data_IF_872204149459
#
_entry.id   IF_872204149459
#
_cell.length_a   1.000
_cell.length_b   1.000
_cell.length_c   1.000
_cell.angle_alpha   90.00
_cell.angle_beta   90.00
_cell.angle_gamma   90.00
#
_symmetry.space_group_name_H-M   'P 1'
#
loop_
_entity.id
_entity.type
_entity.pdbx_description
1 polymer ?
#
# COMPACT_ATOMS: atom_id res chain seq x y z
N UNK A 1 -0.18 11.85 -2.75
CA UNK A 1 0.68 11.78 -1.45
C UNK A 1 0.08 11.69 -0.43
N UNK A 2 -0.72 10.57 0.07
CA UNK A 2 -0.98 9.27 -0.02
C UNK A 2 0.11 8.80 0.75
N UNK A 3 1.04 8.90 0.80
CA UNK A 3 1.95 8.12 0.99
C UNK A 3 2.53 7.05 2.42
N UNK A 4 1.55 6.79 3.10
CA UNK A 4 1.70 5.70 4.43
C UNK A 4 0.41 5.16 4.25
N UNK A 5 -0.83 5.14 4.26
CA UNK A 5 -2.21 4.65 4.18
C UNK A 5 -1.82 4.05 2.49
N UNK A 6 -1.71 5.36 1.62
CA UNK A 6 -0.89 4.95 0.53
C UNK A 6 0.28 4.46 -0.28
N UNK A 7 0.87 3.96 0.78
CA UNK A 7 2.16 3.66 0.47
C UNK A 7 1.98 2.10 0.04
N UNK A 8 1.47 1.33 1.11
CA UNK A 8 0.99 0.18 1.05
C UNK A 8 -0.35 0.08 0.15
N UNK A 9 -1.20 0.55 0.17
CA UNK A 9 -2.62 0.81 -0.30
C UNK A 9 -1.85 1.13 -1.72
N UNK A 10 -1.22 2.02 -1.64
CA UNK A 10 -0.64 2.38 -3.76
C UNK A 10 1.09 1.82 -3.47
N UNK A 11 1.89 0.99 -3.22
CA UNK A 11 1.82 0.40 -3.46
C UNK A 11 1.19 -0.86 -4.19
N UNK A 12 0.17 -1.63 -3.77
CA UNK A 12 -0.99 -2.38 -4.05
C UNK A 12 -2.05 -1.25 -5.15
N UNK A 13 -2.33 -0.19 -5.06
CA UNK A 13 -2.75 0.89 -5.86
C UNK A 13 -1.76 1.28 -6.55
N UNK A 14 -0.49 1.81 -6.39
CA UNK A 14 0.38 2.11 -7.72
C UNK A 14 0.71 0.86 -8.63
N UNK A 15 1.11 -0.21 -8.09
CA UNK A 15 1.13 -1.56 -8.85
C UNK A 15 -0.20 -1.59 -9.70
N UNK A 16 -1.52 -1.65 -9.11
CA UNK A 16 -2.65 -1.73 -9.90
C UNK A 16 -2.96 -0.28 -10.97
N UNK A 17 -2.70 0.91 -10.48
CA UNK A 17 -3.09 2.09 -11.24
C UNK A 17 -2.20 2.53 -12.03
N UNK A 18 -0.64 2.16 -12.19
CA UNK A 18 -0.11 1.99 -13.24
C UNK A 18 -0.27 1.15 -14.13
N UNK A 19 -1.04 -0.17 -14.08
CA UNK A 19 -1.74 -0.59 -14.74
C UNK A 19 -2.89 0.03 -15.05
N UNK A 20 -3.98 0.57 -14.66
CA UNK A 20 -4.73 1.11 -15.17
C UNK A 20 -5.40 2.65 -15.84
N UNK A 21 -4.00 2.88 -15.59
CA UNK A 21 -3.49 4.39 -16.22
C UNK A 21 -3.24 4.22 -17.94
N UNK A 22 -2.70 2.59 -17.95
CA UNK A 22 -2.78 1.95 -19.62
C UNK A 22 -4.08 1.26 -20.00
N UNK A 23 -4.49 0.79 -19.22
CA UNK A 23 -6.19 0.62 -19.22
C UNK A 23 -6.79 1.53 -19.44
N UNK A 24 -6.54 2.83 -20.05
CA UNK A 24 -7.94 3.55 -20.29
C UNK A 24 -9.03 3.63 -20.61
N UNK A 25 -9.98 3.90 -19.79
CA UNK A 25 -11.50 3.77 -20.22
C UNK A 25 -13.02 2.95 -21.31
N UNK A 26 -11.88 2.30 -22.17
CA UNK A 26 -12.52 1.78 -22.83
C UNK A 26 -12.50 -0.02 -22.46
N UNK A 27 -12.09 -0.57 -21.53
CA UNK A 27 -12.04 -1.93 -20.93
C UNK A 27 -13.11 -2.23 -19.65
N UNK A 28 -13.95 -1.09 -19.74
CA UNK A 28 -14.92 -1.29 -18.76
C UNK A 28 -16.38 -1.86 -19.07
N UNK A 29 -16.62 -1.45 -20.48
CA UNK A 29 -17.29 -1.91 -20.95
C UNK A 29 -17.80 -3.27 -21.66
N UNK A 30 -16.72 -4.11 -21.79
CA UNK A 30 -16.71 -5.45 -22.76
C UNK A 30 -16.87 -6.56 -21.36
N UNK A 31 -17.22 -6.10 -20.26
CA UNK A 31 -16.90 -7.39 -18.92
C UNK A 31 -18.17 -7.90 -18.65
N UNK A 32 -18.97 -7.63 -19.93
CA UNK A 32 -20.88 -8.80 -19.71
C UNK A 32 -20.77 -10.19 -20.03
N UNK A 33 -19.56 -10.51 -20.52
CA UNK A 33 -20.25 -11.73 -21.35
C UNK A 33 -18.65 -12.99 -21.03
N UNK A 34 -18.37 -13.23 -20.21
CA UNK A 34 -17.35 -14.50 -19.91
C UNK A 34 -17.48 -15.09 -18.36
N UNK A 35 -17.67 -16.32 -19.16
CA UNK A 35 -17.00 -17.20 -17.88
C UNK A 35 -16.26 -17.80 -17.61
N UNK A 36 -15.35 -16.55 -16.83
CA UNK A 36 -13.49 -16.66 -16.96
C UNK A 36 -13.48 -17.52 -15.71
N UNK A 37 -12.49 -18.27 -16.25
CA UNK A 37 -11.80 -18.85 -14.23
C UNK A 37 -11.77 -17.68 -13.04
N UNK A 38 -12.35 -18.33 -12.31
CA UNK A 38 -11.94 -17.40 -10.99
C UNK A 38 -10.70 -16.94 -10.60
N UNK A 39 -9.55 -17.32 -11.52
CA UNK A 39 -8.63 -17.68 -11.11
C UNK A 39 -7.92 -16.54 -12.33
N UNK A 40 -8.59 -16.16 -13.38
CA UNK A 40 -8.01 -15.25 -13.96
C UNK A 40 -7.13 -13.56 -12.86
N UNK A 41 -6.52 -13.26 -14.09
CA UNK A 41 -5.94 -11.67 -13.08
C UNK A 41 -7.54 -10.62 -13.07
N UNK A 42 -8.03 -10.81 -13.87
CA UNK A 42 -9.32 -9.46 -14.15
C UNK A 42 -10.01 -9.88 -12.66
N UNK A 43 -10.24 -10.86 -12.16
CA UNK A 43 -10.82 -11.31 -11.18
C UNK A 43 -10.24 -10.72 -9.76
N UNK A 44 -8.52 -10.25 -9.69
CA UNK A 44 -8.16 -9.60 -8.68
C UNK A 44 -8.23 -8.20 -9.04
N UNK A 45 -8.49 -7.87 -10.37
CA UNK A 45 -8.81 -6.06 -9.75
C UNK A 45 -10.24 -5.86 -9.88
N UNK A 46 -10.99 -6.87 -9.62
CA UNK A 46 -12.61 -6.61 -9.35
C UNK A 46 -12.19 -6.26 -7.40
N UNK A 47 -11.54 -6.73 -6.50
CA UNK A 47 -10.79 -6.76 -5.07
C UNK A 47 -10.53 -5.26 -5.18
N UNK A 48 -10.04 -3.95 -6.16
CA UNK A 48 -9.58 -2.89 -5.50
C UNK A 48 -10.24 -2.09 -6.57
N UNK A 49 -12.00 -2.46 -7.15
CA UNK A 49 -13.20 -2.02 -7.63
C UNK A 49 -13.91 -0.68 -6.64
N UNK A 50 -14.37 -1.34 -5.31
CA UNK A 50 -14.59 -0.31 -4.48
C UNK A 50 -13.35 0.68 -4.17
N UNK A 51 -11.94 0.52 -4.32
CA UNK A 51 -10.80 1.70 -4.23
C UNK A 51 -11.35 2.80 -5.14
N UNK A 52 -11.12 2.37 -6.44
CA UNK A 52 -11.60 3.22 -7.85
C UNK A 52 -12.91 3.96 -7.83
N UNK A 53 -14.13 3.43 -7.80
CA UNK A 53 -15.37 3.52 -7.03
C UNK A 53 -14.94 5.13 -6.40
N UNK A 54 -14.98 4.29 -5.15
CA UNK A 54 -13.99 5.86 -3.78
C UNK A 54 -13.47 6.91 -4.77
N UNK A 55 -12.62 6.70 -5.60
CA UNK A 55 -11.83 7.62 -5.90
C UNK A 55 -12.03 8.90 -7.12
N UNK A 56 -12.98 8.00 -8.06
CA UNK A 56 -13.96 8.80 -9.00
C UNK A 56 -15.38 9.66 -8.50
N UNK A 57 -15.63 9.38 -6.58
CA UNK A 57 -16.80 9.66 -6.22
C UNK A 57 -16.70 11.22 -5.93
N UNK A 58 -18.01 11.64 -5.32
CA UNK A 58 -17.79 13.06 -5.25
C UNK A 58 -17.08 12.86 -3.54
N UNK A 59 -17.36 11.36 -2.80
CA UNK A 59 -17.07 11.35 -1.63
C UNK A 59 -15.59 11.45 -1.35
N UNK A 60 -14.96 11.06 -2.28
CA UNK A 60 -12.95 11.66 -2.23
C UNK A 60 -13.06 12.73 -3.34
N UNK A 61 -13.54 13.76 -3.85
CA UNK A 61 -13.18 15.10 -3.90
C UNK A 61 -13.47 15.78 -2.29
N UNK A 62 -14.10 15.72 -1.19
CA UNK A 62 -14.04 16.43 -0.23
C UNK A 62 -13.06 15.76 0.35
N UNK A 63 -12.05 14.74 -0.06
CA UNK A 63 -10.98 14.49 0.74
C UNK A 63 -9.69 15.29 0.64
N UNK A 64 -9.80 15.50 -0.79
CA UNK A 64 -8.62 16.68 -1.57
C UNK A 64 -8.05 17.71 -0.41
N UNK A 65 -9.35 18.40 -0.48
CA UNK A 65 -8.81 19.97 0.45
C UNK A 65 -8.97 19.47 2.09
N UNK A 66 -9.37 18.45 2.43
CA UNK A 66 -9.30 18.14 3.92
C UNK A 66 -7.70 17.67 4.51
N UNK A 67 -7.41 17.00 3.09
CA UNK A 67 -6.02 16.18 3.20
C UNK A 67 -5.11 17.38 3.06
N UNK A 68 -5.11 18.60 1.77
CA UNK A 68 -4.28 19.68 1.70
C UNK A 68 -4.15 20.45 3.20
N UNK A 69 -5.05 20.72 4.11
CA UNK A 69 -4.90 21.19 5.35
C UNK A 69 -4.66 19.67 6.24
N UNK A 70 -3.96 18.70 6.61
CA UNK A 70 -3.44 17.60 7.28
C UNK A 70 -4.49 17.10 8.06
N UNK A 71 -6.14 17.25 7.58
CA UNK A 71 -7.01 16.83 8.24
C UNK A 71 -7.64 15.83 7.67
N UNK A 72 -7.90 14.87 8.58
CA UNK A 72 -8.58 14.02 7.77
C UNK A 72 -9.73 13.44 9.34
N UNK A 73 -11.08 13.70 8.97
CA UNK A 73 -11.75 13.48 9.64
C UNK A 73 -11.88 11.54 10.24
N UNK A 74 -12.49 11.24 11.32
CA UNK A 74 -12.95 10.14 11.97
C UNK A 74 -13.79 9.00 10.53
N UNK A 75 -14.93 9.76 10.43
CA UNK A 75 -15.60 9.26 9.68
C UNK A 75 -14.84 9.27 8.54
N UNK A 76 -14.03 9.65 8.07
CA UNK A 76 -13.21 9.28 6.77
C UNK A 76 -12.28 8.96 6.84
N UNK A 77 -11.37 8.45 7.97
CA UNK A 77 -10.87 7.42 8.35
C UNK A 77 -11.28 5.83 8.52
N UNK A 78 -12.51 5.89 8.78
CA UNK A 78 -13.35 4.69 9.20
C UNK A 78 -13.47 4.11 7.68
N UNK A 79 -13.88 5.58 6.71
CA UNK A 79 -14.71 4.92 5.69
C UNK A 79 -13.35 4.25 4.56
N UNK A 80 -12.15 4.99 4.82
CA UNK A 80 -11.20 4.41 3.99
C UNK A 80 -10.18 3.07 4.67
N UNK A 81 -10.80 2.90 5.95
CA UNK A 81 -9.92 1.53 6.60
C UNK A 81 -11.38 0.60 6.12
N UNK A 82 -12.43 0.50 6.01
CA UNK A 82 -13.72 -0.47 5.79
C UNK A 82 -13.12 -0.81 4.31
N UNK A 83 -12.97 0.21 3.30
CA UNK A 83 -12.76 -0.03 1.92
C UNK A 83 -11.31 -1.05 2.04
N UNK A 84 -10.16 -0.70 2.93
CA UNK A 84 -9.34 -1.54 3.19
C UNK A 84 -8.73 -2.45 3.21
N UNK A 85 -9.92 -2.75 4.65
CA UNK A 85 -10.19 -4.05 4.79
C UNK A 85 -11.27 -4.85 3.96
N UNK A 86 -12.12 -4.51 3.06
CA UNK A 86 -12.93 -5.53 2.05
C UNK A 86 -11.81 -5.80 1.13
N UNK A 87 -11.19 -4.70 0.65
CA UNK A 87 -9.80 -5.31 -0.60
C UNK A 87 -9.06 -6.15 -0.36
N UNK A 88 -8.69 -6.20 0.86
CA UNK A 88 -7.51 -6.94 1.48
C UNK A 88 -8.27 -8.58 1.74
N UNK A 89 -9.37 -8.71 2.22
CA UNK A 89 -10.17 -9.85 2.42
C UNK A 89 -10.13 -10.54 1.18
N UNK A 90 -10.68 -9.83 -0.12
CA UNK A 90 -10.98 -10.16 -1.36
C UNK A 90 -9.76 -10.72 -1.49
N UNK A 91 -8.45 -9.65 -1.50
CA UNK A 91 -7.01 -10.18 -2.27
C UNK A 91 -6.68 -11.54 -1.63
N UNK A 92 -6.89 -11.93 -0.14
CA UNK A 92 -6.36 -12.95 0.76
C UNK A 92 -7.08 -14.15 0.14
N UNK A 93 -8.47 -13.55 -0.07
CA UNK A 93 -9.29 -14.73 -0.69
C UNK A 93 -9.43 -15.30 -1.93
N UNK A 94 -8.66 -14.76 -3.34
CA UNK A 94 -8.28 -14.96 -4.37
C UNK A 94 -7.22 -15.51 -4.06
N UNK A 95 -6.11 -15.10 -3.77
CA UNK A 95 -4.70 -15.79 -3.57
C UNK A 95 -4.68 -17.17 -2.51
N UNK A 96 -5.26 -17.41 -1.57
CA UNK A 96 -5.30 -18.80 -1.61
C UNK A 96 -6.50 -19.76 -2.40
N UNK A 97 -7.24 -19.27 -3.07
CA UNK A 97 -7.82 -20.22 -4.42
C UNK A 97 -6.77 -20.00 -5.14
N UNK A 98 -5.93 -19.28 -5.81
CA UNK A 98 -5.72 -18.79 -7.38
C UNK A 98 -4.41 -18.75 -7.18
N UNK A 99 -3.55 -18.63 -6.20
CA UNK A 99 -2.43 -18.73 -6.44
C UNK A 99 -1.62 -20.12 -5.07
N UNK A 100 -0.92 -21.18 -5.81
CA UNK A 100 -0.69 -22.41 -5.25
C UNK A 100 0.69 -22.09 -4.18
N UNK A 101 0.52 -23.14 -3.81
CA UNK A 101 1.23 -23.13 -2.40
C UNK A 101 2.85 -22.87 -2.75
N UNK A 102 3.11 -23.21 -3.74
CA UNK A 102 5.18 -22.86 -4.40
C UNK A 102 4.87 -21.11 -4.30
N UNK A 103 4.42 -20.32 -4.36
CA UNK A 103 4.42 -18.84 -3.91
C UNK A 103 4.51 -18.26 -2.81
N UNK A 104 4.49 -18.65 -1.42
CA UNK A 104 4.81 -18.60 -0.16
C UNK A 104 4.92 -17.37 0.05
N UNK A 105 5.66 -16.42 -0.59
CA UNK A 105 5.75 -15.25 -0.26
C UNK A 105 4.01 -14.49 -0.90
N UNK A 106 4.24 -14.64 -2.00
CA UNK A 106 2.26 -14.07 -2.28
C UNK A 106 1.38 -14.20 -1.12
N UNK A 107 0.87 -15.13 -0.37
CA UNK A 107 0.71 -15.40 0.49
C UNK A 107 0.59 -14.85 1.45
N UNK A 108 2.08 -14.67 2.01
CA UNK A 108 2.13 -13.92 3.37
C UNK A 108 2.26 -12.44 2.89
N UNK A 109 2.49 -11.91 1.64
CA UNK A 109 2.23 -10.61 1.32
C UNK A 109 0.56 -10.34 1.25
N UNK A 110 -0.63 -11.14 1.06
CA UNK A 110 -1.80 -11.26 1.46
C UNK A 110 -2.21 -11.16 2.69
N UNK A 111 -1.77 -11.81 3.78
CA UNK A 111 -1.85 -11.95 5.24
C UNK A 111 -1.20 -10.57 5.56
N UNK A 112 -0.45 -10.00 5.40
CA UNK A 112 0.48 -9.18 5.56
C UNK A 112 -0.11 -8.05 5.17
N UNK A 113 -0.78 -7.73 4.53
CA UNK A 113 -1.53 -6.52 3.59
C UNK A 113 -2.64 -6.76 4.78
N UNK A 114 -3.51 -7.35 5.54
CA UNK A 114 -4.58 -7.85 6.47
C UNK A 114 -4.26 -7.39 7.71
N UNK A 115 -3.07 -7.75 8.43
CA UNK A 115 -2.86 -7.42 9.50
C UNK A 115 -2.00 -5.97 9.71
N UNK A 116 -1.67 -5.34 8.54
CA UNK A 116 -1.48 -3.71 8.33
C UNK A 116 -2.53 -3.22 8.71
N UNK A 117 -3.87 -3.89 7.98
CA UNK A 117 -4.99 -2.49 7.91
C UNK A 117 -5.67 -3.06 9.60
N UNK A 118 -5.22 -4.27 10.28
CA UNK A 118 -5.51 -3.95 11.64
C UNK A 118 -5.53 -2.75 12.53
N UNK A 119 -4.26 -1.77 11.80
CA UNK A 119 -4.25 -0.75 12.56
C UNK A 119 -5.78 0.08 12.89
N UNK A 120 -6.36 0.04 11.76
CA UNK A 120 -7.69 0.90 11.55
C UNK A 120 -8.83 0.28 12.83
N UNK A 121 -8.92 -0.51 13.32
CA UNK A 121 -9.55 -0.88 14.72
C UNK A 121 -9.02 -0.49 16.04
N UNK A 122 -7.45 0.07 16.24
CA UNK A 122 -7.16 0.88 17.27
C UNK A 122 -7.82 1.45 17.53
N UNK A 123 -8.12 2.00 18.67
CA UNK A 123 -8.91 2.92 19.27
C UNK A 123 -8.37 4.53 19.26
N UNK A 124 -6.76 4.81 19.01
CA UNK A 124 -6.05 5.59 18.83
C UNK A 124 -5.46 6.05 17.42
N UNK A 125 -6.54 5.12 16.49
CA UNK A 125 -5.98 4.88 15.39
C UNK A 125 -5.74 5.95 14.83
N UNK A 126 -7.32 6.84 14.86
CA UNK A 126 -7.67 8.40 14.11
C UNK A 126 -6.31 9.40 14.71
N UNK A 127 -6.04 9.51 15.83
CA UNK A 127 -5.48 10.63 16.12
C UNK A 127 -3.10 9.99 15.90
N UNK A 128 -2.91 8.97 15.57
CA UNK A 128 -2.26 8.55 14.87
C UNK A 128 -1.99 8.70 13.35
N UNK A 129 -2.86 9.03 12.74
CA UNK A 129 -2.98 9.15 11.17
C UNK A 129 -3.21 10.26 11.16
N UNK A 130 -3.49 10.99 12.31
CA UNK A 130 -3.93 12.37 11.93
C UNK A 130 -2.20 12.90 11.95
N UNK A 131 -1.36 12.70 13.06
CA UNK A 131 0.21 13.34 13.31
C UNK A 131 0.93 12.81 12.08
N UNK A 132 0.13 11.52 11.60
CA UNK A 132 1.35 11.43 10.22
C UNK A 132 0.92 12.32 8.95
N UNK A 133 -0.32 12.56 8.47
CA UNK A 133 -0.70 13.44 7.75
C UNK A 133 -0.32 14.46 8.03
N UNK A 134 -0.51 15.12 9.40
CA UNK A 134 0.69 16.60 9.64
C UNK A 134 1.96 16.75 9.21
N UNK A 135 2.76 15.67 9.60
CA UNK A 135 3.87 15.13 9.49
C UNK A 135 4.45 15.50 7.79
N UNK A 136 3.43 14.33 6.83
CA UNK A 136 3.49 14.01 5.58
C UNK A 136 3.69 15.19 4.68
N UNK A 137 2.95 16.47 5.25
CA UNK A 137 3.03 18.02 4.37
C UNK A 137 3.82 18.31 4.53
N UNK A 138 4.85 18.53 5.55
CA UNK A 138 6.15 19.30 5.66
C UNK A 138 7.72 18.17 4.70
N UNK A 139 6.92 17.27 5.15
CA UNK A 139 7.73 16.00 4.48
C UNK A 139 8.06 15.81 2.92
N UNK A 140 7.17 16.17 1.66
CA UNK A 140 7.15 15.56 0.78
C UNK A 140 8.21 15.73 -0.08
N UNK A 141 8.87 16.18 -0.11
CA UNK A 141 10.25 16.68 -1.00
C UNK A 141 11.15 15.44 -0.39
N UNK A 142 11.02 15.67 0.59
CA UNK A 142 11.77 14.14 1.61
C UNK A 142 11.44 12.56 1.44
N UNK A 143 9.85 12.97 1.19
CA UNK A 143 9.58 11.50 0.59
C UNK A 143 9.91 10.83 -0.53
N UNK A 144 9.64 12.01 -1.44
CA UNK A 144 10.29 11.93 -2.86
C UNK A 144 11.76 11.36 -3.30
N UNK A 145 12.28 12.31 -2.38
CA UNK A 145 14.39 11.96 -2.55
C UNK A 145 14.11 10.94 -2.00
N UNK A 146 13.97 10.20 -0.85
CA UNK A 146 14.03 9.62 0.26
C UNK A 146 13.15 7.75 -1.14
N UNK A 147 12.37 7.79 -1.32
CA UNK A 147 11.53 6.77 -2.42
C UNK A 147 12.62 6.96 -3.41
N UNK A 148 12.95 8.00 -4.17
CA UNK A 148 13.70 7.88 -5.42
C UNK A 148 14.95 6.83 -5.18
N UNK A 149 15.19 7.40 -3.46
CA UNK A 149 16.80 7.33 -3.34
C UNK A 149 17.03 5.21 -3.24
N UNK A 150 15.55 4.74 -2.77
CA UNK A 150 15.68 3.58 -2.39
C UNK A 150 14.76 2.52 -3.60
N UNK A 151 14.65 3.41 -4.45
CA UNK A 151 13.41 2.62 -5.88
C UNK A 151 14.83 2.11 -6.64
N UNK A 152 16.16 1.95 -6.54
CA UNK A 152 16.68 1.09 -7.10
C UNK A 152 16.68 -0.38 -6.56
N UNK A 153 16.31 -0.62 -5.83
CA UNK A 153 15.99 -1.71 -4.93
C UNK A 153 14.60 -2.16 -5.46
N UNK A 154 13.52 -1.79 -6.18
CA UNK A 154 12.77 -2.26 -6.87
C UNK A 154 13.16 -2.94 -8.27
N UNK A 155 12.23 -3.61 -8.38
CA UNK A 155 12.69 -4.60 -9.82
C UNK A 155 12.03 -3.64 -11.14
N UNK A 156 13.37 -3.91 -11.94
CA UNK A 156 12.88 -3.15 -13.27
C UNK A 156 12.20 -3.94 -14.44
N UNK A 157 12.60 -5.27 -14.04
CA UNK A 157 12.22 -6.18 -14.91
C UNK A 157 10.97 -7.47 -14.47
N UNK A 158 9.69 -6.28 -14.31
CA UNK A 158 8.38 -6.62 -13.79
C UNK A 158 7.58 -6.45 -14.97
N UNK A 159 7.26 -7.58 -15.40
CA UNK A 159 6.05 -7.35 -16.88
C UNK A 159 4.41 -6.50 -16.33
N UNK A 160 4.58 -5.22 -16.85
CA UNK A 160 3.15 -3.98 -16.16
C UNK A 160 1.90 -4.94 -17.10
N UNK A 161 2.01 -5.71 -17.74
CA UNK A 161 0.68 -6.60 -17.81
C UNK A 161 0.23 -7.08 -16.73
N UNK A 162 1.15 -7.85 -16.14
CA UNK A 162 0.55 -8.77 -15.13
C UNK A 162 0.51 -8.47 -13.34
N UNK A 163 -0.75 -8.12 -12.82
CA UNK A 163 -0.73 -7.67 -11.81
C UNK A 163 -0.24 -8.49 -10.22
N UNK A 164 0.32 -9.86 -10.52
CA UNK A 164 0.58 -10.63 -9.97
C UNK A 164 1.74 -10.85 -9.73
N UNK A 165 2.53 -10.77 -11.19
CA UNK A 165 4.28 -10.54 -11.91
C UNK A 165 5.14 -10.56 -10.57
N UNK A 166 5.11 -9.16 -10.02
CA UNK A 166 5.42 -8.28 -9.06
C UNK A 166 5.99 -9.62 -7.49
N UNK A 167 4.95 -9.79 -7.39
CA UNK A 167 4.66 -10.33 -5.97
C UNK A 167 5.24 -11.75 -6.41
N UNK A 168 4.92 -12.90 -7.39
CA UNK A 168 5.19 -13.91 -7.77
C UNK A 168 6.74 -14.09 -7.72
N UNK A 169 7.63 -12.76 -8.11
CA UNK A 169 8.93 -12.84 -8.02
C UNK A 169 10.01 -14.03 -6.84
N UNK A 170 10.93 -14.23 -7.11
CA UNK A 170 11.50 -14.55 -6.46
C UNK A 170 12.29 -13.69 -5.25
N UNK A 171 11.99 -13.50 -3.98
CA UNK A 171 12.57 -12.65 -2.95
C UNK A 171 11.38 -11.23 -3.01
N UNK A 172 10.41 -11.36 -3.75
CA UNK A 172 9.67 -10.19 -4.06
C UNK A 172 9.43 -9.54 -2.26
N UNK A 173 9.30 -10.42 -1.32
CA UNK A 173 9.14 -10.02 0.12
C UNK A 173 10.40 -9.37 0.78
N UNK A 174 11.49 -9.84 0.57
CA UNK A 174 12.82 -9.43 0.97
C UNK A 174 13.02 -7.53 0.56
N UNK A 175 12.96 -7.75 -1.01
CA UNK A 175 13.26 -6.53 -1.92
C UNK A 175 12.24 -5.55 -1.45
N UNK A 176 10.71 -5.67 -1.05
CA UNK A 176 10.00 -5.29 -0.25
C UNK A 176 10.61 -4.76 0.82
N UNK A 177 10.87 -5.29 1.86
CA UNK A 177 11.53 -5.25 3.03
C UNK A 177 12.75 -4.39 2.98
N UNK A 178 13.58 -4.95 2.53
CA UNK A 178 14.95 -4.21 2.13
C UNK A 178 14.74 -2.45 1.42
N UNK A 179 13.73 -2.14 1.02
CA UNK A 179 13.37 -0.70 0.22
C UNK A 179 12.77 -0.03 1.20
N UNK A 180 11.90 -0.80 2.43
CA UNK A 180 11.35 0.06 2.96
C UNK A 180 12.22 0.62 4.47
N UNK A 181 13.17 -0.86 4.68
CA UNK A 181 14.36 -0.30 5.94
C UNK A 181 15.24 0.83 5.25
N UNK A 182 15.76 0.72 3.86
CA UNK A 182 16.59 2.08 3.23
C UNK A 182 15.68 3.16 3.06
N UNK A 183 14.49 3.00 2.81
CA UNK A 183 13.60 4.43 2.85
C UNK A 183 13.97 5.36 4.72
N UNK A 184 13.59 3.91 5.12
CA UNK A 184 13.58 4.25 6.78
C UNK A 184 14.49 5.18 7.09
N UNK A 185 15.89 4.41 6.62
CA UNK A 185 17.25 5.16 7.02
C UNK A 185 17.53 6.57 6.63
N UNK A 186 16.50 7.03 5.42
CA UNK A 186 16.66 8.29 4.97
C UNK A 186 15.71 9.26 5.34
N UNK A 187 14.64 8.46 5.73
CA UNK A 187 13.54 9.62 6.12
C UNK A 187 13.40 9.78 7.54
N UNK A 188 13.40 8.90 8.39
CA UNK A 188 13.32 9.07 10.01
C UNK A 188 14.56 10.38 10.52
N UNK A 189 15.29 10.45 10.33
CA UNK A 189 16.42 11.47 10.52
C UNK A 189 15.71 12.63 10.16
N UNK A 190 15.17 13.20 9.00
CA UNK A 190 14.59 14.17 8.58
C UNK A 190 12.93 14.43 9.26
N UNK A 191 12.66 13.13 10.25
CA UNK A 191 11.65 13.38 10.73
C UNK A 191 11.30 13.85 11.89
N UNK A 192 12.65 13.62 12.31
CA UNK A 192 12.84 14.45 14.00
C UNK A 192 13.09 16.15 13.82
N UNK A 193 13.83 16.01 12.68
CA UNK A 193 13.81 17.40 12.54
C UNK A 193 12.67 18.43 12.32
N UNK A 194 11.64 17.81 11.36
CA UNK A 194 10.62 19.02 11.07
C UNK A 194 9.33 18.23 11.29
N UNK A 195 9.29 17.47 12.21
CA UNK A 195 8.12 16.77 12.94
C UNK A 195 8.18 16.36 14.34
N UNK A 196 9.31 16.82 14.74
CA UNK A 196 8.98 16.57 16.57
C UNK A 196 9.49 15.14 17.02
N UNK A 197 10.10 14.84 17.95
CA UNK A 197 9.88 13.65 18.87
C UNK A 197 8.23 12.57 18.38
N UNK A 198 7.13 13.55 18.75
CA UNK A 198 5.99 12.68 17.88
C UNK A 198 5.38 12.46 17.26
N UNK A 199 6.26 13.42 16.12
CA UNK A 199 6.03 12.98 14.56
C UNK A 199 7.11 11.36 14.56
N UNK A 200 8.22 11.31 15.22
CA UNK A 200 9.09 10.10 14.99
C UNK A 200 8.10 9.38 15.76
N UNK A 201 7.98 9.45 16.86
CA UNK A 201 6.73 8.54 17.42
C UNK A 201 6.24 7.42 16.72
N UNK A 202 5.04 8.12 15.98
CA UNK A 202 4.29 7.93 15.29
C UNK A 202 4.74 7.39 13.82
N UNK A 203 5.96 7.68 12.71
CA UNK A 203 6.49 7.29 11.97
C UNK A 203 7.13 5.89 12.60
N UNK A 204 7.82 5.76 13.27
CA UNK A 204 8.31 4.27 13.89
C UNK A 204 7.53 3.53 13.92
N UNK A 205 6.37 3.92 14.80
CA UNK A 205 4.90 2.93 15.05
C UNK A 205 4.14 2.17 13.48
N UNK A 206 3.94 3.41 12.93
CA UNK A 206 4.35 2.70 11.69
C UNK A 206 4.90 1.87 10.80
N UNK A 207 6.29 2.20 10.85
CA UNK A 207 7.47 1.53 10.08
C UNK A 207 7.11 0.09 11.00
N UNK A 208 7.52 0.31 11.99
CA UNK A 208 7.28 -1.42 13.09
C UNK A 208 6.13 -2.17 12.26
N UNK A 209 4.62 -1.43 12.20
CA UNK A 209 3.89 -2.13 11.89
C UNK A 209 3.99 -2.95 10.60
N UNK A 210 4.80 -1.88 9.96
CA UNK A 210 4.51 -2.84 7.73
C UNK A 210 5.81 -3.71 8.84
N UNK A 211 7.08 -4.08 8.98
CA UNK A 211 7.90 -4.88 9.68
C UNK A 211 7.42 -5.56 10.51
N UNK A 212 6.27 -5.80 11.34
CA UNK A 212 5.89 -6.48 11.75
C UNK A 212 4.84 -7.35 10.80
N UNK A 213 4.15 -7.07 10.71
CA UNK A 213 2.99 -7.35 9.26
C UNK A 213 3.88 -8.15 8.02
N UNK A 214 4.92 -7.77 7.66
CA UNK A 214 5.26 -8.52 6.40
C UNK A 214 6.58 -9.10 6.82
N UNK A 215 6.56 -9.54 8.16
CA UNK A 215 7.58 -10.70 8.66
C UNK A 215 9.18 -10.00 7.97
N UNK A 216 9.49 -8.56 8.01
CA UNK A 216 10.64 -7.99 7.72
C UNK A 216 11.71 -8.39 7.95
N UNK A 217 11.67 -8.56 9.50
CA UNK A 217 12.82 -9.26 10.05
C UNK A 217 13.73 -10.29 10.11
N UNK A 218 12.67 -11.26 9.04
CA UNK A 218 13.48 -12.27 8.99
C UNK A 218 14.34 -12.29 7.50
N UNK A 219 13.94 -11.23 6.53
CA UNK A 219 13.96 -10.79 5.44
C UNK A 219 15.61 -9.20 5.33
N UNK A 220 15.58 -8.79 6.59
CA UNK A 220 17.18 -7.91 6.72
C UNK A 220 18.52 -8.19 6.58
N UNK A 221 18.64 -9.51 6.90
CA UNK A 221 20.11 -9.83 6.66
C UNK A 221 20.42 -10.49 5.40
N UNK A 222 19.44 -10.14 4.42
CA UNK A 222 19.78 -10.54 2.87
C UNK A 222 19.72 -9.76 1.94
N UNK A 223 19.37 -8.21 2.77
CA UNK A 223 18.96 -7.04 2.03
C UNK A 223 20.42 -6.82 0.77
N UNK A 224 20.58 -6.41 -0.41
CA UNK A 224 21.39 -6.06 -0.89
C UNK A 224 22.01 -4.79 -0.17
N UNK A 225 23.60 -4.81 -0.41
CA UNK A 225 24.02 -3.81 -0.18
C UNK A 225 23.39 -2.06 -0.78
#
# INVERSE_FOLDING_TARGET
MAWIAACLLALTVAILASYMQGASAGAIEDFEDATSSPCEEINLITCFLPFVAFAVSDEAKDYTPARAKGVITQPQLTRLCDLGNDTAICFRDYTKRCIGSEHPEVHLTAQGTIDFLQFCTKPDAHSKVQKLFSCAQTMEAIHNRCAKSSSSMLPTDVDPSSPTAMVKRPNALRDLCCHVKKYEGCYLPEVQTHCGAEGVTANQDFLQRIYTSYQCSKHFPNCPA
#
